data_IF_911946817525
#
_entry.id   IF_911946817525
#
_cell.length_a   1.000
_cell.length_b   1.000
_cell.length_c   1.000
_cell.angle_alpha   90.00
_cell.angle_beta   90.00
_cell.angle_gamma   90.00
#
_symmetry.space_group_name_H-M   'P 1'
#
loop_
_entity.id
_entity.type
_entity.pdbx_description
1 polymer ?
#
# COMPACT_ATOMS: atom_id res chain seq x y z
N UNK A 1 -3.76 -5.34 17.66
CA UNK A 1 -4.71 -4.59 17.94
C UNK A 1 -4.56 -4.17 19.16
N UNK A 2 -3.92 -2.16 19.01
CA UNK A 2 -3.42 -2.00 20.49
C UNK A 2 -4.55 -0.69 20.75
N UNK A 3 -5.46 -0.89 21.96
CA UNK A 3 -6.00 0.44 22.55
C UNK A 3 -5.48 0.50 23.91
N UNK A 4 -5.25 2.27 23.86
CA UNK A 4 -5.32 2.85 24.44
C UNK A 4 -6.53 3.22 25.28
N UNK A 5 -5.60 3.25 26.52
CA UNK A 5 -6.93 3.60 28.09
C UNK A 5 -7.12 5.00 27.83
N UNK A 6 -6.11 5.83 27.60
CA UNK A 6 -6.08 7.59 27.50
C UNK A 6 -6.11 7.89 26.11
N UNK A 7 -6.94 8.71 25.44
CA UNK A 7 -6.92 9.52 23.80
C UNK A 7 -5.64 10.44 23.62
N UNK A 8 -5.03 10.66 24.68
CA UNK A 8 -4.01 11.68 24.49
C UNK A 8 -2.65 11.00 23.52
N UNK A 9 -2.40 9.96 23.77
CA UNK A 9 -1.43 9.41 22.99
C UNK A 9 -1.45 9.18 21.84
N UNK A 10 -2.84 8.45 21.45
CA UNK A 10 -3.35 8.35 20.26
C UNK A 10 -3.45 9.82 18.85
N UNK A 11 -4.37 10.81 20.12
CA UNK A 11 -3.97 12.10 19.56
C UNK A 11 -2.67 12.89 18.75
N UNK A 12 -1.87 12.18 20.14
CA UNK A 12 -0.27 12.93 19.44
C UNK A 12 0.12 12.46 18.36
N UNK A 13 0.21 10.92 18.13
CA UNK A 13 0.45 10.26 16.45
C UNK A 13 -0.31 11.00 15.24
N UNK A 14 -1.53 11.66 15.51
CA UNK A 14 -1.98 12.05 14.16
C UNK A 14 -2.10 13.68 14.26
N UNK A 15 -1.84 14.52 15.43
CA UNK A 15 -1.40 15.83 15.77
C UNK A 15 -0.11 15.94 14.96
N UNK A 16 0.84 15.38 15.34
CA UNK A 16 2.49 14.97 15.15
C UNK A 16 2.64 14.11 13.89
N UNK A 17 1.38 13.91 12.63
CA UNK A 17 1.79 13.23 11.56
C UNK A 17 2.76 12.35 11.86
N UNK A 18 2.55 11.41 13.24
CA UNK A 18 3.55 10.43 13.07
C UNK A 18 3.07 9.01 12.45
N UNK A 19 3.71 8.46 11.93
CA UNK A 19 3.17 7.30 11.03
C UNK A 19 3.91 5.89 11.62
N UNK A 20 5.25 5.85 11.76
CA UNK A 20 5.94 4.74 12.16
C UNK A 20 6.35 4.71 13.42
N UNK A 21 6.47 4.12 14.40
CA UNK A 21 7.56 3.92 15.68
C UNK A 21 8.65 2.45 15.14
N UNK A 22 9.87 3.03 15.50
CA UNK A 22 11.27 2.23 15.38
C UNK A 22 11.60 1.93 16.34
N UNK A 23 11.90 0.39 16.46
CA UNK A 23 12.07 -0.06 17.96
C UNK A 23 13.26 -1.11 17.76
N UNK A 24 14.51 -0.96 17.77
CA UNK A 24 15.37 -1.74 17.17
C UNK A 24 15.98 -2.28 15.56
N UNK A 25 15.59 -3.80 15.37
CA UNK A 25 15.65 -3.87 13.57
C UNK A 25 13.85 -3.00 13.12
N UNK A 26 12.85 -3.27 13.78
CA UNK A 26 11.63 -2.99 13.59
C UNK A 26 11.20 -1.65 13.50
N UNK A 27 10.13 -1.43 11.86
CA UNK A 27 9.52 -0.40 11.50
C UNK A 27 7.98 -0.85 12.00
N UNK A 28 7.72 -0.24 12.92
CA UNK A 28 5.75 -0.29 13.27
C UNK A 28 5.36 0.48 12.55
N UNK A 29 4.28 0.65 11.79
CA UNK A 29 3.06 1.47 11.28
C UNK A 29 2.03 1.49 12.04
N UNK A 30 1.97 2.65 12.26
CA UNK A 30 0.42 2.97 13.01
C UNK A 30 -0.54 3.21 11.96
N UNK A 31 -1.37 2.44 12.27
CA UNK A 31 -2.67 2.71 11.30
C UNK A 31 -4.19 3.29 12.16
N UNK A 32 -5.13 3.53 12.31
CA UNK A 32 -6.80 3.82 12.79
C UNK A 32 -7.20 2.08 12.43
N UNK A 33 -7.67 1.50 13.81
CA UNK A 33 -8.49 0.33 13.44
C UNK A 33 -9.71 0.42 12.36
N UNK A 34 -10.49 1.50 12.44
CA UNK A 34 -11.50 1.76 11.59
C UNK A 34 -10.88 2.25 10.51
N UNK A 35 -10.69 1.09 9.16
CA UNK A 35 -10.25 1.46 7.88
C UNK A 35 -11.12 2.18 7.27
N UNK A 36 -12.22 2.93 7.60
CA UNK A 36 -13.03 3.97 6.79
C UNK A 36 -12.37 5.28 7.05
N UNK A 37 -12.12 5.45 8.20
CA UNK A 37 -11.82 6.91 9.17
C UNK A 37 -10.79 7.57 7.88
N UNK A 38 -10.95 8.80 7.78
CA UNK A 38 -10.17 9.44 7.05
C UNK A 38 -8.89 9.67 7.11
N UNK A 39 -7.95 9.39 7.95
CA UNK A 39 -6.48 8.89 8.65
C UNK A 39 -6.51 7.69 8.17
N UNK A 40 -7.12 6.60 7.96
CA UNK A 40 -6.58 5.64 7.48
C UNK A 40 -6.75 5.56 5.74
N UNK A 41 -8.04 6.02 5.32
CA UNK A 41 -7.67 6.46 3.71
C UNK A 41 -6.42 7.40 3.24
N UNK A 42 -5.85 8.50 4.15
CA UNK A 42 -4.98 9.25 3.92
C UNK A 42 -3.74 8.50 4.25
N UNK A 43 -3.59 7.48 4.68
CA UNK A 43 -2.32 7.16 5.29
C UNK A 43 -2.41 5.57 4.42
N UNK A 44 -3.30 5.14 3.64
CA UNK A 44 -3.12 3.88 2.51
C UNK A 44 -3.32 4.66 1.12
N UNK A 45 -3.65 5.49 0.73
CA UNK A 45 -4.07 5.54 -0.50
C UNK A 45 -3.08 6.01 -1.82
N UNK A 46 -1.93 6.33 -1.58
CA UNK A 46 -0.62 6.56 -2.03
C UNK A 46 0.73 5.88 -1.39
N UNK A 47 0.85 5.30 -2.41
CA UNK A 47 2.44 4.02 -2.43
C UNK A 47 2.86 3.68 -3.66
N UNK A 48 4.25 3.59 -3.49
CA UNK A 48 5.01 2.98 -4.29
C UNK A 48 5.94 1.93 -3.96
N UNK A 49 6.54 1.27 -4.74
CA UNK A 49 7.26 0.11 -4.27
C UNK A 49 8.63 0.50 -4.57
N UNK A 50 9.79 0.27 -3.84
CA UNK A 50 10.85 0.19 -4.45
C UNK A 50 11.28 -1.69 -4.40
N UNK A 51 11.99 -1.81 -5.77
CA UNK A 51 12.62 -2.98 -6.57
C UNK A 51 14.01 -2.43 -6.23
N UNK A 52 14.22 -4.09 -6.59
CA UNK A 52 15.73 -4.40 -6.92
C UNK A 52 16.57 -3.85 -5.57
N UNK A 53 16.26 -4.43 -4.49
CA UNK A 53 16.84 -4.74 -3.00
C UNK A 53 17.61 -5.72 -3.29
N UNK A 54 18.89 -5.58 -2.51
CA UNK A 54 19.49 -6.33 -2.30
C UNK A 54 19.13 -7.75 -1.57
N UNK A 55 19.99 -8.61 -0.95
CA UNK A 55 19.60 -9.69 -0.16
C UNK A 55 19.55 -9.47 1.53
N UNK A 56 18.78 -9.11 1.77
CA UNK A 56 18.78 -9.52 3.73
C UNK A 56 18.43 -7.72 3.80
N UNK A 57 18.03 -6.80 3.24
CA UNK A 57 17.93 -5.50 3.55
C UNK A 57 16.07 -5.53 4.44
N UNK A 58 16.39 -4.71 5.46
CA UNK A 58 15.26 -4.11 5.99
C UNK A 58 15.02 -3.17 5.89
N UNK A 59 13.71 -2.73 6.97
CA UNK A 59 13.38 -1.07 6.46
C UNK A 59 14.13 0.01 7.40
N UNK A 60 15.18 -0.52 8.36
CA UNK A 60 16.12 0.61 8.75
C UNK A 60 17.04 0.91 8.11
N UNK A 61 17.90 0.30 7.09
CA UNK A 61 18.75 0.08 5.80
C UNK A 61 18.11 0.92 4.86
N UNK A 62 16.77 1.21 4.61
CA UNK A 62 16.41 2.21 3.67
C UNK A 62 15.82 3.68 4.21
N UNK A 63 16.11 3.57 5.77
CA UNK A 63 15.76 4.55 6.46
C UNK A 63 15.76 6.21 5.69
N UNK A 64 16.69 6.84 5.39
CA UNK A 64 17.18 7.71 4.66
C UNK A 64 17.16 7.78 2.92
N UNK A 65 16.82 6.70 2.64
CA UNK A 65 16.57 6.62 1.18
C UNK A 65 14.85 6.81 0.78
N UNK A 66 14.41 6.24 2.02
CA UNK A 66 12.49 6.59 2.26
C UNK A 66 12.62 8.29 2.31
N UNK A 67 12.97 8.57 3.19
CA UNK A 67 13.33 10.35 3.38
C UNK A 67 13.17 10.89 2.35
N UNK A 68 14.26 10.36 1.55
CA UNK A 68 14.87 10.88 0.16
C UNK A 68 13.50 10.76 -0.77
N UNK A 69 12.84 9.81 -0.95
CA UNK A 69 11.71 10.07 -1.73
C UNK A 69 10.49 10.10 -1.37
N UNK A 70 10.52 11.20 -0.22
CA UNK A 70 9.59 11.41 0.90
C UNK A 70 8.28 10.20 1.27
N UNK A 71 8.73 9.19 1.21
CA UNK A 71 8.15 7.90 1.96
C UNK A 71 7.64 8.35 3.50
N UNK A 72 6.87 7.77 3.79
CA UNK A 72 6.58 7.86 5.88
C UNK A 72 6.30 6.71 6.42
N UNK A 73 6.13 5.57 5.21
CA UNK A 73 6.06 4.41 6.32
C UNK A 73 7.09 3.25 5.11
N UNK A 74 7.92 2.20 5.53
CA UNK A 74 8.55 1.39 4.63
C UNK A 74 8.13 0.12 5.42
N UNK A 75 8.24 -1.13 4.80
CA UNK A 75 8.05 -2.30 5.03
C UNK A 75 8.24 -3.04 4.08
N UNK A 76 9.60 -3.72 4.12
CA UNK A 76 9.94 -4.72 3.66
C UNK A 76 9.22 -6.56 3.85
N UNK A 77 8.36 -6.80 3.25
CA UNK A 77 8.11 -8.16 3.27
C UNK A 77 9.05 -9.30 3.49
N UNK A 78 8.37 -10.27 4.11
CA UNK A 78 9.38 -11.48 4.45
C UNK A 78 8.53 -12.53 3.58
N UNK A 79 9.43 -13.57 2.88
CA UNK A 79 9.01 -14.51 2.24
C UNK A 79 8.58 -15.62 3.15
N UNK A 80 7.37 -16.15 3.58
CA UNK A 80 6.64 -16.67 4.90
C UNK A 80 7.20 -18.33 4.65
N UNK A 81 7.88 -18.90 3.44
CA UNK A 81 8.33 -20.17 3.45
C UNK A 81 9.44 -20.09 3.85
N UNK A 82 10.80 -18.88 3.42
CA UNK A 82 12.11 -18.95 3.80
C UNK A 82 12.26 -18.07 4.90
N UNK A 83 11.75 -17.14 5.28
CA UNK A 83 12.12 -16.17 6.52
C UNK A 83 12.75 -15.12 5.80
N UNK A 84 12.79 -14.79 4.57
CA UNK A 84 13.63 -14.07 3.80
C UNK A 84 13.26 -13.22 3.14
N UNK A 85 13.50 -11.78 3.78
CA UNK A 85 13.11 -10.36 3.10
C UNK A 85 13.06 -10.42 1.76
N UNK A 86 12.18 -10.10 1.33
CA UNK A 86 11.79 -9.93 -0.31
C UNK A 86 12.68 -8.93 -0.98
N UNK A 87 12.79 -9.02 -2.00
CA UNK A 87 13.82 -8.13 -3.07
C UNK A 87 13.01 -6.87 -3.29
N UNK A 88 12.39 -6.18 -2.60
CA UNK A 88 10.97 -4.96 -2.78
C UNK A 88 10.52 -4.78 -1.09
N UNK A 89 10.85 -3.19 -1.21
CA UNK A 89 9.63 -2.69 0.32
C UNK A 89 8.55 -1.92 -0.38
N UNK A 90 7.47 -1.64 0.65
CA UNK A 90 6.39 -1.10 -0.05
C UNK A 90 6.80 0.20 0.78
N UNK A 91 6.48 1.49 0.29
CA UNK A 91 6.34 2.37 0.91
C UNK A 91 4.88 3.36 0.45
N UNK A 92 4.38 3.67 2.03
CA UNK A 92 3.36 5.03 1.90
C UNK A 92 3.81 5.83 2.27
N UNK A 93 3.04 7.32 1.52
CA UNK A 93 3.84 8.58 1.25
C UNK A 93 1.81 9.84 1.26
N UNK A 94 2.19 10.42 1.77
CA UNK A 94 0.85 11.57 1.24
C UNK A 94 0.76 11.60 -0.46
N UNK A 95 -0.31 11.72 -0.53
CA UNK A 95 -0.83 11.90 -2.11
C UNK A 95 0.05 13.23 -2.53
N UNK A 96 0.23 14.06 -2.20
CA UNK A 96 1.05 15.39 -2.73
C UNK A 96 2.50 14.84 -3.32
N UNK A 97 2.49 13.78 -2.53
CA UNK A 97 4.08 13.19 -3.52
C UNK A 97 4.31 12.02 -3.93
N UNK A 98 2.54 12.31 -4.65
CA UNK A 98 2.86 10.77 -5.07
C UNK A 98 3.80 10.39 -6.42
N UNK A 99 4.54 9.61 -6.76
CA UNK A 99 5.23 9.60 -7.65
C UNK A 99 4.36 8.07 -9.07
N UNK A 100 4.47 9.03 -10.23
CA UNK A 100 3.56 8.88 -11.18
C UNK A 100 4.44 7.79 -12.22
N UNK A 101 5.81 7.74 -11.93
CA UNK A 101 6.99 7.61 -13.26
C UNK A 101 7.74 6.18 -12.76
N UNK A 102 8.64 5.84 -13.26
CA UNK A 102 9.68 5.21 -12.98
C UNK A 102 10.67 5.92 -12.45
N UNK A 103 11.12 5.37 -11.57
CA UNK A 103 12.94 6.52 -10.81
C UNK A 103 13.78 5.26 -11.21
N UNK A 104 14.53 5.54 -11.23
CA UNK A 104 16.17 4.56 -11.14
C UNK A 104 17.24 5.02 -10.58
N UNK A 105 17.39 4.50 -9.63
CA UNK A 105 18.57 4.84 -8.76
C UNK A 105 19.53 3.85 -9.14
N UNK A 106 21.04 4.25 -9.01
CA UNK A 106 22.38 3.80 -8.91
C UNK A 106 22.74 3.31 -7.66
N UNK A 107 22.84 2.29 -7.82
CA UNK A 107 23.32 1.57 -5.98
C UNK A 107 24.62 1.04 -6.48
N UNK A 108 26.03 1.09 -6.07
CA UNK A 108 26.72 0.28 -6.55
C UNK A 108 26.84 0.01 -8.10
N UNK A 109 27.02 -1.70 -8.14
CA UNK A 109 26.78 -2.83 -9.46
C UNK A 109 24.90 -3.36 -9.77
N UNK A 110 24.55 -2.76 -8.50
CA UNK A 110 23.13 -2.64 -8.70
C UNK A 110 21.87 -1.77 -9.02
N UNK A 111 20.86 -1.45 -9.66
CA UNK A 111 19.88 -0.62 -9.96
C UNK A 111 18.31 -0.81 -8.59
N UNK A 112 18.45 0.40 -7.73
CA UNK A 112 17.05 0.48 -7.83
C UNK A 112 15.97 1.25 -8.29
N UNK A 113 15.16 1.10 -7.95
CA UNK A 113 13.74 1.48 -9.03
C UNK A 113 12.67 2.04 -8.50
N UNK A 114 11.96 3.03 -7.75
CA UNK A 114 10.47 3.41 -7.14
C UNK A 114 10.18 3.51 -8.55
N UNK A 115 8.45 2.67 -7.88
CA UNK A 115 7.73 2.42 -9.42
C UNK A 115 6.35 3.10 -7.95
N UNK A 116 5.64 3.04 -9.17
CA UNK A 116 4.30 3.14 -8.51
C UNK A 116 3.66 1.82 -8.54
N UNK A 117 2.46 1.75 -7.68
CA UNK A 117 1.58 0.48 -7.22
C UNK A 117 1.19 -0.05 -8.48
N UNK A 118 1.56 -1.19 -8.42
CA UNK A 118 0.97 -2.20 -9.46
C UNK A 118 1.44 -2.03 -10.83
N UNK A 119 2.73 -1.58 -10.81
CA UNK A 119 4.34 -1.47 -12.00
C UNK A 119 4.83 -2.52 -11.82
N UNK A 120 5.21 -3.29 -12.35
CA UNK A 120 6.40 -4.62 -11.93
C UNK A 120 7.29 -3.99 -13.42
N UNK A 121 8.09 -3.63 -12.75
CA UNK A 121 10.00 -3.75 -13.65
C UNK A 121 10.86 -5.03 -13.59
N UNK A 122 11.17 -5.15 -14.90
CA UNK A 122 12.27 -6.23 -14.64
C UNK A 122 13.80 -5.33 -13.79
N UNK A 123 13.84 -5.90 -12.41
CA UNK A 123 15.19 -5.50 -11.51
C UNK A 123 16.30 -5.65 -12.45
N UNK A 124 16.72 -6.29 -13.48
CA UNK A 124 18.13 -6.00 -14.17
C UNK A 124 18.02 -5.05 -14.56
N UNK A 125 16.92 -4.94 -15.87
CA UNK A 125 17.28 -3.86 -16.81
C UNK A 125 16.43 -2.51 -16.49
N UNK A 126 15.00 -2.64 -15.72
CA UNK A 126 14.43 -1.84 -15.86
C UNK A 126 13.45 -1.60 -16.74
N UNK A 127 13.04 -2.57 -17.81
CA UNK A 127 11.88 -2.89 -18.67
C UNK A 127 10.27 -2.70 -18.11
N UNK A 128 9.94 -2.04 -18.41
CA UNK A 128 7.98 -2.30 -18.18
C UNK A 128 7.72 -3.91 -18.59
N UNK A 129 8.23 -3.90 -19.86
CA UNK A 129 7.47 -5.01 -21.12
C UNK A 129 7.71 -6.42 -20.66
N UNK A 130 8.81 -6.66 -19.71
CA UNK A 130 8.98 -7.97 -18.83
C UNK A 130 9.62 -7.88 -17.69
N UNK A 131 9.16 -9.09 -16.50
CA UNK A 131 9.98 -9.63 -15.66
C UNK A 131 11.37 -10.22 -15.52
N UNK A 132 12.05 -10.05 -14.21
CA UNK A 132 13.48 -10.78 -14.07
C UNK A 132 13.71 -11.94 -15.28
N UNK A 133 12.86 -12.51 -14.76
CA UNK A 133 12.84 -14.15 -15.51
C UNK A 133 13.19 -14.08 -17.09
N UNK A 134 12.54 -13.09 -17.82
CA UNK A 134 13.01 -13.43 -19.07
C UNK A 134 14.05 -12.20 -19.82
N UNK A 135 14.40 -11.73 -18.97
CA UNK A 135 15.52 -10.68 -19.18
C UNK A 135 16.56 -11.65 -19.87
N UNK A 136 16.73 -10.90 -21.24
CA UNK A 136 17.81 -11.14 -22.09
C UNK A 136 19.62 -10.48 -21.24
N UNK A 137 19.22 -9.42 -20.53
CA UNK A 137 20.86 -9.54 -19.69
C UNK A 137 20.64 -9.98 -18.12
N UNK A 138 19.64 -10.94 -18.10
CA UNK A 138 20.08 -11.69 -16.81
C UNK A 138 21.51 -12.19 -17.09
N UNK A 139 22.30 -12.24 -15.64
CA UNK A 139 23.62 -12.27 -15.48
C UNK A 139 23.38 -14.14 -15.33
N UNK A 140 24.40 -14.84 -16.58
CA UNK A 140 24.70 -16.34 -16.38
C UNK A 140 25.18 -16.81 -15.20
N UNK A 141 25.12 -18.38 -15.20
CA UNK A 141 25.54 -18.80 -13.91
C UNK A 141 26.87 -18.83 -13.55
N UNK A 142 27.83 -18.40 -14.40
CA UNK A 142 29.08 -18.51 -14.32
C UNK A 142 29.34 -17.02 -14.20
N UNK A 143 28.68 -15.57 -14.56
CA UNK A 143 29.13 -14.32 -14.02
C UNK A 143 28.40 -14.16 -12.62
N UNK A 144 27.67 -14.64 -12.34
CA UNK A 144 27.05 -15.29 -10.97
C UNK A 144 27.96 -15.73 -9.92
N UNK A 145 28.55 -16.84 -10.33
CA UNK A 145 29.57 -17.33 -9.65
C UNK A 145 30.89 -16.64 -9.35
N UNK A 146 31.52 -16.11 -10.50
CA UNK A 146 32.65 -14.98 -10.53
C UNK A 146 31.94 -13.97 -9.25
N UNK A 147 31.18 -13.19 -9.49
CA UNK A 147 30.50 -12.40 -8.78
C UNK A 147 30.89 -12.85 -7.60
N UNK A 148 29.90 -13.92 -6.58
CA UNK A 148 30.06 -14.06 -5.54
C UNK A 148 31.88 -14.65 -5.26
N UNK A 149 32.53 -15.24 -5.78
CA UNK A 149 33.78 -15.01 -5.92
C UNK A 149 34.65 -13.70 -5.49
N UNK A 150 34.06 -12.70 -6.51
CA UNK A 150 34.76 -11.43 -6.19
C UNK A 150 34.24 -10.16 -4.91
N UNK A 151 32.89 -10.98 -4.51
CA UNK A 151 32.50 -9.84 -3.30
C UNK A 151 33.11 -10.73 -1.73
N UNK A 152 33.24 -12.29 -2.22
CA UNK A 152 34.28 -13.10 -1.16
C UNK A 152 35.86 -12.35 -1.20
N UNK A 153 36.47 -11.90 -2.00
CA UNK A 153 37.55 -11.61 -1.90
C UNK A 153 37.61 -10.01 -1.62
N UNK A 154 36.57 -9.26 -2.20
CA UNK A 154 37.08 -7.98 -1.03
C UNK A 154 36.69 -7.42 0.07
N UNK A 155 35.19 -9.15 0.46
CA UNK A 155 35.06 -8.93 2.10
C UNK A 155 36.69 -9.28 2.48
N UNK A 156 37.16 -10.47 2.26
CA UNK A 156 38.21 -11.00 2.90
C UNK A 156 39.79 -10.29 2.72
N UNK A 157 39.76 -8.75 2.03
CA UNK A 157 40.68 -7.77 1.93
C UNK A 157 40.23 -6.59 2.62
N UNK A 158 39.36 -6.31 3.11
CA UNK A 158 38.69 -5.42 4.10
C UNK A 158 38.94 -6.13 5.55
N UNK A 159 38.87 -7.31 5.76
CA UNK A 159 38.76 -7.97 7.37
C UNK A 159 40.35 -7.34 7.81
N UNK A 160 41.59 -6.52 7.01
CA UNK A 160 42.79 -6.20 7.44
C UNK A 160 42.85 -5.17 8.26
N UNK A 161 41.46 -3.94 8.43
CA UNK A 161 41.88 -2.75 7.87
C UNK A 161 41.25 -2.10 9.50
N UNK A 162 39.89 -2.65 9.89
CA UNK A 162 39.15 -2.11 10.97
C UNK A 162 38.83 -3.30 12.35
N UNK A 163 39.38 -3.05 12.97
CA UNK A 163 38.98 -3.38 14.74
C UNK A 163 38.67 -2.29 15.22
N UNK A 164 38.41 -1.28 15.11
CA UNK A 164 37.73 0.22 15.30
C UNK A 164 36.70 0.59 14.30
N UNK A 165 35.32 0.14 14.72
CA UNK A 165 33.77 0.95 13.97
C UNK A 165 32.70 -0.27 14.05
N UNK A 166 32.77 -0.80 15.61
CA UNK A 166 31.24 -1.66 15.96
C UNK A 166 29.90 -0.81 15.61
N UNK A 167 30.41 0.80 15.65
CA UNK A 167 29.93 1.55 15.89
C UNK A 167 29.12 2.81 14.20
N UNK A 168 29.83 1.77 13.22
CA UNK A 168 29.55 2.79 12.27
C UNK A 168 28.27 1.46 11.48
N UNK A 169 26.73 2.38 11.58
CA UNK A 169 25.93 1.50 11.11
C UNK A 169 25.90 1.85 9.39
N UNK A 170 26.15 0.80 8.94
CA UNK A 170 26.37 0.60 7.81
C UNK A 170 24.90 0.34 6.96
N UNK A 171 24.09 1.95 6.54
CA UNK A 171 23.36 2.15 5.97
C UNK A 171 23.51 1.77 4.76
N UNK A 172 22.94 0.62 3.89
CA UNK A 172 23.58 0.08 2.38
C UNK A 172 23.12 1.33 1.43
N UNK A 173 22.05 2.21 2.15
CA UNK A 173 22.06 3.25 0.69
C UNK A 173 21.92 4.51 1.14
N UNK A 174 22.76 5.01 2.22
CA UNK A 174 23.07 6.46 2.41
C UNK A 174 23.81 6.94 1.37
N UNK A 175 24.58 6.29 0.53
CA UNK A 175 25.04 7.12 -0.61
C UNK A 175 24.04 7.61 -1.70
N UNK A 176 22.68 7.43 -1.58
CA UNK A 176 21.92 7.90 -2.50
C UNK A 176 21.03 9.11 -2.21
N UNK A 177 21.35 9.61 -0.84
CA UNK A 177 21.09 10.84 -0.58
C UNK A 177 22.09 11.90 -1.01
N UNK A 178 23.15 11.60 -1.75
CA UNK A 178 24.27 12.68 -1.78
C UNK A 178 23.89 13.76 -2.97
N UNK A 179 23.73 14.65 -3.49
CA UNK A 179 23.53 15.48 -4.62
C UNK A 179 23.81 15.12 -6.28
N UNK A 180 24.86 13.75 -5.97
CA UNK A 180 25.35 13.67 -7.04
C UNK A 180 24.27 12.14 -7.86
N UNK A 181 23.29 11.56 -7.50
CA UNK A 181 22.78 10.22 -7.98
C UNK A 181 21.28 11.12 -8.55
N UNK A 182 21.25 12.14 -9.40
CA UNK A 182 19.63 11.95 -10.06
C UNK A 182 18.80 11.16 -10.52
N UNK A 183 17.54 11.18 -10.06
CA UNK A 183 16.74 9.92 -10.24
C UNK A 183 16.91 9.98 -12.29
N UNK A 184 17.00 8.85 -12.35
CA UNK A 184 16.77 8.65 -13.73
C UNK A 184 15.13 8.35 -14.03
N UNK A 185 14.36 9.35 -14.92
CA UNK A 185 13.08 8.87 -15.17
C UNK A 185 12.61 8.36 -16.19
N UNK A 186 12.40 7.03 -16.10
CA UNK A 186 11.46 6.08 -17.11
C UNK A 186 10.23 6.28 -17.49
N UNK A 187 9.75 7.11 -18.60
CA UNK A 187 8.62 6.62 -18.97
C UNK A 187 7.67 5.85 -19.03
N UNK A 188 6.44 5.76 -18.16
CA UNK A 188 6.01 4.37 -18.89
C UNK A 188 5.24 4.78 -20.00
N UNK A 189 6.37 4.06 -21.30
CA UNK A 189 5.56 3.67 -22.32
C UNK A 189 4.05 3.29 -22.42
N UNK A 190 3.59 3.87 -22.92
CA UNK A 190 2.39 2.94 -23.68
C UNK A 190 2.71 1.86 -24.06
N UNK A 191 2.21 0.86 -23.86
CA UNK A 191 2.38 -0.82 -24.13
C UNK A 191 3.09 -0.76 -25.61
N UNK A 192 4.12 -0.57 -26.26
CA UNK A 192 3.99 -1.14 -27.51
C UNK A 192 3.87 -2.22 -27.89
N UNK A 193 2.45 -2.82 -28.41
CA UNK A 193 2.14 -4.20 -28.75
C UNK A 193 3.27 -4.82 -29.31
N UNK A 194 3.48 -5.90 -28.44
CA UNK A 194 4.67 -7.03 -28.85
C UNK A 194 4.54 -7.44 -29.91
N UNK A 195 5.38 -7.33 -31.16
CA UNK A 195 5.35 -8.15 -32.07
C UNK A 195 5.68 -9.41 -31.84
N UNK A 196 4.30 -9.95 -32.45
CA UNK A 196 4.31 -11.78 -31.95
C UNK A 196 5.54 -12.80 -32.32
N UNK A 197 6.21 -12.91 -31.90
CA UNK A 197 7.33 -13.93 -32.36
C UNK A 197 6.74 -15.13 -31.30
N UNK A 198 5.52 -15.88 -31.94
CA UNK A 198 5.10 -17.19 -30.79
C UNK A 198 6.04 -17.96 -30.97
N UNK A 199 6.45 -18.26 -29.41
CA UNK A 199 6.81 -19.74 -29.42
C UNK A 199 5.87 -20.50 -28.21
N UNK A 200 5.50 -21.35 -29.28
CA UNK A 200 4.39 -22.33 -29.21
C UNK A 200 5.03 -23.45 -28.18
N UNK A 201 3.98 -23.07 -26.99
CA UNK A 201 3.93 -23.98 -25.97
C UNK A 201 2.48 -24.70 -25.49
N UNK A 202 2.13 -25.77 -26.16
CA UNK A 202 0.54 -26.43 -25.64
C UNK A 202 0.29 -26.12 -24.60
N UNK A 203 -0.77 -25.50 -24.12
CA UNK A 203 -1.80 -25.46 -23.56
C UNK A 203 -2.99 -24.96 -23.76
N UNK A 204 -3.85 -26.48 -24.00
CA UNK A 204 -5.15 -25.99 -24.96
C UNK A 204 -5.90 -25.03 -24.52
N UNK A 205 -5.84 -23.87 -24.30
CA UNK A 205 -6.61 -22.81 -23.79
C UNK A 205 -7.69 -22.22 -24.70
N UNK A 206 -9.06 -22.60 -24.78
CA UNK A 206 -10.25 -22.15 -25.68
C UNK A 206 -11.02 -21.00 -24.86
N UNK A 207 -10.60 -19.55 -26.05
CA UNK A 207 -10.48 -18.10 -25.59
C UNK A 207 -12.36 -17.86 -25.63
N UNK A 208 -12.65 -19.05 -25.88
CA UNK A 208 -14.85 -18.91 -26.18
C UNK A 208 -15.25 -19.23 -24.97
N UNK A 209 -14.76 -20.11 -23.81
CA UNK A 209 -15.49 -20.58 -22.88
C UNK A 209 -15.25 -19.79 -21.80
N UNK A 210 -13.75 -18.78 -22.14
CA UNK A 210 -13.74 -18.07 -20.77
C UNK A 210 -14.83 -16.76 -20.46
N UNK A 211 -15.03 -16.30 -22.03
CA UNK A 211 -15.32 -15.21 -22.37
C UNK A 211 -17.15 -15.54 -22.15
N UNK A 212 -17.68 -16.39 -22.16
CA UNK A 212 -18.99 -17.06 -21.50
C UNK A 212 -19.30 -16.78 -20.20
N UNK A 213 -18.18 -17.60 -19.69
CA UNK A 213 -18.24 -17.36 -18.18
C UNK A 213 -17.82 -15.81 -17.41
N UNK A 214 -17.00 -15.01 -18.15
CA UNK A 214 -16.84 -13.74 -18.04
C UNK A 214 -18.44 -13.02 -17.94
N UNK A 215 -19.06 -13.44 -19.20
CA UNK A 215 -20.77 -12.37 -19.35
C UNK A 215 -21.09 -13.51 -18.48
N UNK A 216 -21.39 -14.30 -18.24
CA UNK A 216 -22.30 -15.35 -17.12
C UNK A 216 -22.35 -14.33 -15.62
N UNK A 217 -20.79 -14.22 -15.36
CA UNK A 217 -20.56 -13.14 -14.06
C UNK A 217 -21.00 -12.01 -14.37
N UNK A 218 -20.73 -11.47 -15.27
CA UNK A 218 -21.58 -9.89 -15.22
C UNK A 218 -22.85 -9.73 -15.22
N UNK A 219 -23.80 -10.88 -15.82
CA UNK A 219 -25.15 -10.77 -16.12
C UNK A 219 -25.30 -10.87 -14.70
N UNK A 220 -25.02 -11.72 -13.66
CA UNK A 220 -24.88 -12.19 -12.20
C UNK A 220 -24.94 -11.13 -11.25
N UNK A 221 -24.32 -10.57 -11.53
CA UNK A 221 -23.76 -8.89 -10.93
C UNK A 221 -24.60 -7.76 -11.27
N UNK A 222 -25.21 -7.55 -12.45
CA UNK A 222 -26.37 -6.87 -12.96
C UNK A 222 -27.71 -7.04 -12.37
N UNK A 223 -27.93 -8.39 -12.09
CA UNK A 223 -29.09 -9.15 -11.73
C UNK A 223 -29.20 -8.62 -10.48
N UNK A 224 -28.64 -8.94 -9.55
CA UNK A 224 -27.74 -8.50 -7.91
C UNK A 224 -28.28 -7.19 -7.72
N UNK A 225 -27.25 -6.42 -8.50
CA UNK A 225 -27.43 -4.73 -8.25
C UNK A 225 -29.00 -4.31 -8.07
N UNK A 226 -29.64 -4.78 -9.78
CA UNK A 226 -31.05 -4.41 -9.74
C UNK A 226 -31.70 -5.11 -8.52
N UNK A 227 -31.86 -6.09 -7.97
CA UNK A 227 -32.36 -6.57 -6.67
C UNK A 227 -32.17 -5.59 -5.44
N UNK A 228 -30.85 -5.21 -5.53
CA UNK A 228 -30.56 -4.47 -4.44
C UNK A 228 -31.20 -2.70 -4.57
N UNK A 229 -31.25 -2.46 -5.66
CA UNK A 229 -31.89 -1.18 -5.83
C UNK A 229 -33.28 -1.27 -5.53
N UNK A 230 -33.93 -1.90 -5.89
CA UNK A 230 -35.48 -2.25 -5.24
C UNK A 230 -35.26 -2.66 -3.89
N UNK A 231 -34.17 -3.01 -3.17
CA UNK A 231 -34.66 -3.21 -1.63
C UNK A 231 -34.43 -1.83 -1.36
N UNK A 232 -33.37 -1.40 -1.66
CA UNK A 232 -33.13 0.65 -1.12
C UNK A 232 -34.45 0.70 -1.24
N UNK A 233 -35.04 0.67 -2.33
CA UNK A 233 -36.28 1.89 -2.66
C UNK A 233 -37.64 1.59 -1.42
N UNK A 234 -37.98 0.13 -1.44
CA UNK A 234 -38.61 -0.59 -0.08
C UNK A 234 -38.22 0.00 1.10
N UNK A 235 -36.88 -0.11 1.59
CA UNK A 235 -36.96 0.69 2.46
C UNK A 235 -36.61 2.09 2.85
N UNK A 236 -36.77 2.41 2.16
CA UNK A 236 -36.90 4.88 1.70
C UNK A 236 -38.30 4.69 1.76
N UNK A 237 -39.21 3.52 1.09
CA UNK A 237 -40.45 3.98 1.33
C UNK A 237 -40.92 3.70 2.96
N UNK A 238 -40.69 2.46 3.58
CA UNK A 238 -40.97 2.22 4.93
C UNK A 238 -40.31 3.23 5.48
N UNK A 239 -38.94 3.72 5.70
CA UNK A 239 -38.42 4.90 6.53
C UNK A 239 -39.42 6.25 6.19
N UNK A 240 -39.98 6.87 5.15
CA UNK A 240 -41.05 7.60 4.83
C UNK A 240 -42.17 7.22 5.90
N UNK A 241 -42.86 5.99 5.86
CA UNK A 241 -43.92 5.90 6.40
C UNK A 241 -44.18 5.91 8.20
N UNK A 242 -42.47 5.23 8.66
CA UNK A 242 -42.50 5.54 9.76
C UNK A 242 -42.39 7.23 10.42
N UNK A 243 -41.67 7.51 9.40
CA UNK A 243 -41.54 8.99 9.68
C UNK A 243 -42.67 9.63 10.21
N UNK A 244 -43.33 9.55 9.27
CA UNK A 244 -45.01 9.69 9.12
C UNK A 244 -45.71 9.32 10.46
N UNK A 245 -45.61 8.36 10.46
CA UNK A 245 -46.04 7.45 12.50
C UNK A 245 -45.44 8.31 13.65
N UNK A 246 -44.30 9.16 13.22
CA UNK A 246 -43.60 9.87 14.64
C UNK A 246 -43.91 11.26 14.56
N UNK A 247 -44.06 11.71 13.07
CA UNK A 247 -44.72 13.35 13.36
C UNK A 247 -46.25 12.62 13.83
N UNK A 248 -47.05 12.46 13.29
CA UNK A 248 -48.40 11.68 14.30
C UNK A 248 -48.62 11.76 15.48
N UNK A 249 -47.30 10.69 16.26
CA UNK A 249 -47.31 10.74 17.87
C UNK A 249 -47.31 11.68 18.27
N UNK A 250 -45.93 12.35 18.04
CA UNK A 250 -45.92 13.89 18.27
C UNK A 250 -47.07 14.96 18.48
N UNK A 251 -47.96 14.54 17.84
CA UNK A 251 -48.65 15.89 17.57
C UNK A 251 -50.04 15.09 18.79
N UNK A 252 -50.30 13.79 18.66
CA UNK A 252 -50.93 13.28 19.90
C UNK A 252 -50.56 13.68 21.24
N UNK A 253 -49.42 13.93 21.70
CA UNK A 253 -48.32 13.98 23.02
C UNK A 253 -48.26 15.27 23.35
N UNK A 254 -48.13 15.94 21.90
CA UNK A 254 -48.39 17.39 21.97
C UNK A 254 -49.62 18.08 22.64
N UNK A 255 -50.85 16.78 21.81
CA UNK A 255 -52.20 17.57 22.67
C UNK A 255 -52.85 17.17 24.16
N UNK A 256 -52.05 15.56 24.30
CA UNK A 256 -52.30 15.42 25.67
C UNK A 256 -51.54 16.06 26.83
N UNK A 257 -50.76 16.31 26.56
CA UNK A 257 -49.62 17.25 26.93
C UNK A 257 -50.71 18.88 27.29
N UNK A 258 -51.70 19.63 26.46
CA UNK A 258 -52.36 20.53 26.50
C UNK A 258 -53.41 20.25 27.44
N UNK A 259 -54.27 18.81 27.19
CA UNK A 259 -55.24 18.90 27.97
C UNK A 259 -55.05 18.55 29.50
N UNK A 260 -53.77 17.88 29.48
CA UNK A 260 -53.34 17.70 31.28
C UNK A 260 -53.23 18.64 31.74
N UNK A 261 -52.11 20.07 31.10
CA UNK A 261 -52.21 21.58 31.57
C UNK A 261 -53.44 21.86 31.90
N UNK A 262 -54.57 21.71 30.99
CA UNK A 262 -55.59 22.56 31.50
C UNK A 262 -56.71 21.79 32.53
N UNK A 263 -56.23 20.54 32.99
CA UNK A 263 -57.19 20.03 33.69
C UNK A 263 -56.03 20.38 35.39
N UNK A 264 -54.83 20.87 34.90
CA UNK A 264 -53.81 21.05 36.67
C UNK A 264 -54.66 22.16 37.07
N UNK A 265 -54.88 23.00 36.26
CA UNK A 265 -55.18 24.26 36.20
C UNK A 265 -56.79 24.49 37.26
N UNK A 266 -57.28 23.59 36.53
CA UNK A 266 -58.74 23.53 36.99
C UNK A 266 -58.61 22.78 38.72
N UNK A 267 -57.77 21.84 39.03
CA UNK A 267 -57.57 21.42 40.29
C UNK A 267 -56.76 22.30 41.30
N UNK A 268 -56.47 23.32 40.90
CA UNK A 268 -55.90 24.85 41.97
C UNK A 268 -57.29 26.00 42.42
N UNK A 269 -57.99 25.72 41.72
CA UNK A 269 -59.06 27.07 41.70
C UNK A 269 -60.56 26.58 42.73
N UNK A 270 -60.11 25.23 43.22
CA UNK A 270 -61.02 24.75 44.36
C UNK A 270 -60.15 24.30 45.71
#
# INVERSE_FOLDING_TARGET
MVEFKDNTIPKKFFEEDIWTIERGQYNFRILPTNWQSEESIRRTSTSYRIQGLGSNINARDLKEFVKHIKGKTCFVPTNPHTGKSMRYAIIYTDKENEITTVNRYKVDDNNLFVTPWGINICTICGSTEHGFMNCDKKPTREQLVNQRKNQYNRNKNNTQTNQLDNDKLHFEYMHLVNAYNPALHIPLRAPTRPNHRVIHEYTEYDPTKQRNLDNNQIKALENQIKDMSIACTQVTDQLKRTNRRVEDLENVVKQQQAELTKLSKINVDL
#
